data_IF_742779250563
#
_entry.id   IF_742779250563
#
_cell.length_a   1.000
_cell.length_b   1.000
_cell.length_c   1.000
_cell.angle_alpha   90.00
_cell.angle_beta   90.00
_cell.angle_gamma   90.00
#
_symmetry.space_group_name_H-M   'P 1'
#
loop_
_entity.id
_entity.type
_entity.pdbx_description
1 polymer ?
#
# COMPACT_ATOMS: atom_id res chain seq x y z
N UNK A 1 46.98 34.32 2.61
CA UNK A 1 46.31 34.08 1.38
C UNK A 1 45.95 32.46 1.78
N UNK A 2 44.75 32.37 2.39
CA UNK A 2 44.28 31.21 2.90
C UNK A 2 42.95 30.23 1.70
N UNK A 3 43.86 29.44 0.85
CA UNK A 3 42.59 29.04 0.04
C UNK A 3 41.92 27.88 0.68
N UNK A 4 40.60 28.58 0.91
CA UNK A 4 39.48 27.74 1.05
C UNK A 4 39.65 26.64 0.02
N UNK A 5 39.62 25.55 1.24
CA UNK A 5 39.58 24.19 1.25
C UNK A 5 38.11 23.38 0.68
N UNK A 6 37.21 23.76 -0.52
CA UNK A 6 35.80 23.43 -0.62
C UNK A 6 35.23 21.84 0.00
N UNK A 7 34.38 21.80 0.77
CA UNK A 7 34.24 20.94 1.48
C UNK A 7 33.56 19.23 0.15
N UNK A 8 34.32 18.10 0.77
CA UNK A 8 34.10 17.36 -0.39
C UNK A 8 32.93 16.91 -0.67
N UNK A 9 32.88 17.46 -1.92
CA UNK A 9 31.89 16.29 -2.92
C UNK A 9 31.76 14.57 -2.71
N UNK A 10 31.05 13.89 -1.70
CA UNK A 10 31.47 12.91 -2.40
C UNK A 10 30.82 12.46 -3.68
N UNK A 11 31.89 11.35 -4.01
CA UNK A 11 31.73 10.95 -5.07
C UNK A 11 30.26 10.33 -5.26
N UNK A 12 29.46 10.64 -6.80
CA UNK A 12 28.50 10.38 -7.09
C UNK A 12 28.36 9.05 -7.04
N UNK A 13 27.16 8.67 -5.79
CA UNK A 13 27.10 7.12 -5.78
C UNK A 13 26.87 6.56 -6.76
N UNK A 14 27.57 5.82 -7.55
CA UNK A 14 27.38 5.18 -8.92
C UNK A 14 26.16 4.11 -8.53
N UNK A 15 24.75 4.73 -9.47
CA UNK A 15 23.60 3.62 -9.27
C UNK A 15 24.02 1.91 -9.12
N UNK A 16 23.23 1.44 -8.57
CA UNK A 16 23.66 0.00 -8.35
C UNK A 16 22.16 -0.91 -8.77
N UNK A 17 22.56 -2.24 -9.66
CA UNK A 17 21.52 -2.68 -9.54
C UNK A 17 20.94 -2.96 -8.41
N UNK A 18 20.05 -3.89 -8.40
CA UNK A 18 19.12 -4.61 -7.20
C UNK A 18 20.02 -5.66 -6.83
N UNK A 19 20.31 -6.87 -8.14
CA UNK A 19 21.47 -7.83 -8.06
C UNK A 19 22.67 -7.34 -7.65
N UNK A 20 23.13 -6.09 -7.63
CA UNK A 20 24.45 -6.25 -7.34
C UNK A 20 24.83 -5.33 -6.25
N UNK A 21 23.56 -5.16 -5.89
CA UNK A 21 23.64 -4.67 -4.52
C UNK A 21 23.53 -5.50 -3.48
N UNK A 22 22.52 -7.05 -3.94
CA UNK A 22 22.43 -8.31 -3.49
C UNK A 22 24.21 -8.98 -3.06
N UNK A 23 24.89 -8.73 -4.17
CA UNK A 23 26.01 -9.21 -4.20
C UNK A 23 27.13 -8.62 -3.26
N UNK A 24 27.17 -7.14 -3.35
CA UNK A 24 28.06 -6.74 -2.30
C UNK A 24 27.76 -7.29 -1.23
N UNK A 25 26.51 -7.00 -0.93
CA UNK A 25 26.01 -7.58 0.44
C UNK A 25 25.41 -8.61 1.11
N UNK A 26 26.15 -9.65 1.05
CA UNK A 26 25.23 -10.82 1.05
C UNK A 26 25.43 -11.32 2.96
N UNK A 27 25.46 -11.18 3.71
CA UNK A 27 24.78 -11.02 4.59
C UNK A 27 23.65 -10.60 4.86
N UNK A 28 23.54 -9.49 3.74
CA UNK A 28 21.93 -8.79 4.39
C UNK A 28 21.19 -9.90 2.93
N UNK A 29 20.06 -9.99 3.97
CA UNK A 29 18.60 -10.83 2.99
C UNK A 29 17.94 -9.29 2.69
N UNK A 30 18.68 -9.05 1.23
CA UNK A 30 17.76 -8.43 0.37
C UNK A 30 16.83 -8.74 -0.62
N UNK A 31 16.99 -10.11 -1.44
CA UNK A 31 16.23 -10.69 -2.35
C UNK A 31 15.16 -11.90 -1.03
N UNK A 32 14.46 -11.29 -0.44
CA UNK A 32 13.37 -12.42 0.15
C UNK A 32 12.22 -11.47 -0.08
N UNK A 33 10.92 -12.77 0.07
CA UNK A 33 9.74 -12.17 0.39
C UNK A 33 9.21 -10.90 1.11
N UNK A 34 8.74 -10.05 0.68
CA UNK A 34 7.95 -8.74 1.19
C UNK A 34 7.33 -8.66 2.34
N UNK A 35 7.07 -9.79 3.12
CA UNK A 35 6.18 -10.18 4.24
C UNK A 35 7.66 -9.71 5.26
N UNK A 36 8.81 -9.99 4.77
CA UNK A 36 9.90 -9.56 5.70
C UNK A 36 10.64 -8.54 5.43
N UNK A 37 10.05 -7.90 4.61
CA UNK A 37 11.03 -6.53 4.17
C UNK A 37 11.24 -5.89 5.52
N UNK A 38 12.02 -5.16 5.83
CA UNK A 38 12.83 -4.09 7.53
C UNK A 38 13.25 -2.95 6.38
N UNK A 39 13.59 -1.84 7.72
CA UNK A 39 13.84 -0.65 6.81
C UNK A 39 14.76 -0.92 5.73
N UNK A 40 16.10 -1.95 5.91
CA UNK A 40 16.53 -2.22 4.82
C UNK A 40 16.34 -1.91 3.51
N UNK A 41 14.87 -2.49 3.26
CA UNK A 41 14.50 -2.73 1.62
C UNK A 41 14.26 -1.30 1.24
N UNK A 42 13.42 -0.61 2.49
CA UNK A 42 13.03 1.08 2.29
C UNK A 42 14.37 1.74 2.31
N UNK A 43 15.26 1.11 2.48
CA UNK A 43 16.62 2.18 2.24
C UNK A 43 17.06 2.22 0.85
N UNK A 44 17.30 0.79 0.65
CA UNK A 44 17.19 0.34 -0.90
C UNK A 44 16.96 0.99 -1.92
N UNK A 45 15.43 1.06 -1.96
CA UNK A 45 14.41 1.90 -2.75
C UNK A 45 14.19 3.52 -2.49
N UNK A 46 15.25 3.97 -1.28
CA UNK A 46 15.59 4.92 -1.09
C UNK A 46 14.23 5.69 -1.15
N UNK A 47 12.93 4.88 -0.03
CA UNK A 47 11.97 5.17 0.22
C UNK A 47 11.94 6.04 1.48
N UNK A 48 11.27 7.13 1.46
CA UNK A 48 10.59 7.87 2.62
C UNK A 48 9.30 8.37 2.49
N UNK A 49 8.35 8.11 3.96
CA UNK A 49 7.15 8.86 4.45
C UNK A 49 7.21 9.86 4.76
N UNK A 50 6.31 10.73 3.90
CA UNK A 50 5.60 12.05 4.76
C UNK A 50 5.11 12.06 5.73
N UNK A 51 4.83 12.63 6.79
CA UNK A 51 4.11 13.19 7.91
C UNK A 51 2.63 13.06 7.42
N UNK A 52 1.82 11.93 8.82
CA UNK A 52 0.62 11.83 8.37
C UNK A 52 0.04 13.45 8.10
N UNK A 53 -0.85 13.53 7.15
CA UNK A 53 -1.74 14.78 6.70
C UNK A 53 -3.09 14.51 7.22
N UNK A 54 -3.87 15.54 7.75
CA UNK A 54 -5.48 15.27 6.97
C UNK A 54 -5.83 15.36 5.88
N UNK A 55 -6.71 14.12 4.98
CA UNK A 55 -7.32 14.22 4.03
C UNK A 55 -7.83 15.32 3.24
N UNK A 56 -7.76 15.64 1.88
CA UNK A 56 -8.58 17.06 1.63
C UNK A 56 -10.18 16.85 1.87
N UNK A 57 -11.00 17.49 1.73
CA UNK A 57 -11.93 17.68 2.42
C UNK A 57 -13.07 17.92 0.72
N UNK A 58 -13.24 16.88 0.23
CA UNK A 58 -14.19 16.02 -1.19
C UNK A 58 -14.68 14.89 -0.55
N UNK A 59 -16.52 14.99 -0.90
CA UNK A 59 -17.23 13.65 -0.75
C UNK A 59 -17.19 13.51 -2.02
N UNK A 60 -17.65 12.27 -2.50
CA UNK A 60 -18.68 12.01 -3.42
C UNK A 60 -20.11 11.32 -3.03
N UNK A 61 -20.70 12.10 -3.87
CA UNK A 61 -22.41 11.52 -3.53
C UNK A 61 -22.54 10.41 -4.58
N UNK A 62 -22.27 9.34 -3.50
CA UNK A 62 -23.00 7.97 -4.28
C UNK A 62 -24.37 7.99 -4.36
N UNK A 63 -25.18 7.15 -5.31
CA UNK A 63 -26.59 7.12 -5.35
C UNK A 63 -27.30 6.84 -4.13
N UNK A 64 -28.28 7.50 -3.43
CA UNK A 64 -29.26 6.66 -2.89
C UNK A 64 -29.11 5.27 -2.58
N UNK A 65 -29.06 4.48 -1.73
CA UNK A 65 -29.31 3.21 -2.31
C UNK A 65 -30.96 2.82 -1.50
N UNK A 66 -31.72 2.66 -2.46
CA UNK A 66 -33.01 2.30 -2.28
C UNK A 66 -33.58 1.73 -1.38
N UNK A 67 -33.04 1.01 -0.19
CA UNK A 67 -33.34 -0.05 0.76
C UNK A 67 -33.00 0.57 2.23
N UNK A 68 -33.56 1.79 3.00
CA UNK A 68 -32.85 2.26 4.38
C UNK A 68 -32.32 1.14 5.52
N UNK A 69 -33.28 0.59 5.11
CA UNK A 69 -32.90 -1.23 5.98
C UNK A 69 -31.25 -1.54 5.43
N UNK A 70 -30.92 -1.53 4.67
CA UNK A 70 -29.50 -2.37 3.70
C UNK A 70 -28.56 -1.08 4.26
N UNK A 71 -29.09 0.31 4.47
CA UNK A 71 -28.37 1.12 4.96
C UNK A 71 -27.78 0.96 6.59
N UNK A 72 -28.90 0.86 7.17
CA UNK A 72 -28.71 0.94 8.46
C UNK A 72 -28.16 -0.19 9.17
N UNK A 73 -28.36 -1.39 8.50
CA UNK A 73 -27.92 -2.25 9.07
C UNK A 73 -26.49 -2.26 8.35
N UNK A 74 -25.46 -1.99 7.30
CA UNK A 74 -24.23 -1.52 6.81
C UNK A 74 -23.62 -1.11 7.87
N UNK A 75 -24.15 0.19 7.97
CA UNK A 75 -24.15 1.41 9.20
C UNK A 75 -23.73 0.66 10.54
N UNK A 76 -24.54 -0.07 11.02
CA UNK A 76 -24.43 -0.81 12.53
C UNK A 76 -23.29 -1.56 12.38
N UNK A 77 -23.08 -2.58 11.49
CA UNK A 77 -22.17 -3.44 10.83
C UNK A 77 -20.93 -2.53 10.85
N UNK A 78 -20.47 -1.82 10.13
CA UNK A 78 -19.35 -0.64 10.50
C UNK A 78 -19.13 -0.38 11.51
N UNK A 79 -19.65 0.48 11.99
CA UNK A 79 -19.93 0.64 14.14
C UNK A 79 -19.09 -0.65 14.60
N UNK A 80 -20.18 -1.75 15.18
CA UNK A 80 -19.58 -2.74 15.41
C UNK A 80 -18.15 -3.28 15.11
N UNK A 81 -17.74 -3.02 13.99
CA UNK A 81 -16.49 -4.08 13.46
C UNK A 81 -15.30 -3.01 13.56
N UNK A 82 -14.95 -1.60 13.97
CA UNK A 82 -14.78 -0.93 13.58
C UNK A 82 -14.28 -0.36 15.26
N UNK A 83 -15.66 -0.37 15.93
CA UNK A 83 -15.75 0.59 17.10
C UNK A 83 -15.68 -0.47 18.37
N UNK A 84 -16.58 -1.52 18.41
CA UNK A 84 -16.42 -2.30 19.20
C UNK A 84 -15.90 -3.14 19.76
N UNK A 85 -15.97 -3.87 20.98
CA UNK A 85 -14.66 -4.77 21.13
C UNK A 85 -14.51 -6.18 20.61
N UNK A 86 -13.19 -6.42 20.52
CA UNK A 86 -12.67 -7.98 20.15
C UNK A 86 -12.88 -7.49 18.14
N UNK A 87 -12.38 -6.20 17.81
CA UNK A 87 -12.24 -6.20 16.38
C UNK A 87 -11.32 -7.49 15.94
N UNK A 88 -11.73 -7.97 14.72
CA UNK A 88 -11.38 -9.08 14.04
C UNK A 88 -10.95 -8.35 12.82
N UNK A 89 -9.79 -8.40 12.28
CA UNK A 89 -9.63 -8.12 11.15
C UNK A 89 -10.28 -8.69 9.87
N UNK A 90 -10.12 -9.58 9.47
CA UNK A 90 -11.43 -10.30 8.80
C UNK A 90 -12.74 -9.46 8.85
N UNK A 91 -13.15 -8.73 10.07
CA UNK A 91 -14.67 -8.26 10.12
C UNK A 91 -14.35 -6.77 9.60
N UNK A 92 -13.07 -6.11 9.91
CA UNK A 92 -13.17 -4.86 9.45
C UNK A 92 -12.90 -4.72 7.91
N UNK A 93 -11.88 -5.90 7.09
CA UNK A 93 -11.82 -5.76 5.67
C UNK A 93 -13.19 -6.48 5.05
N UNK A 94 -14.14 -7.12 5.79
CA UNK A 94 -15.78 -7.45 5.50
C UNK A 94 -16.36 -6.35 5.24
N UNK A 95 -16.22 -5.35 5.80
CA UNK A 95 -17.16 -4.16 6.05
C UNK A 95 -16.54 -2.64 4.86
N UNK A 96 -15.21 -2.66 4.74
CA UNK A 96 -15.34 -1.90 4.45
C UNK A 96 -15.33 -2.49 2.09
N UNK A 97 -14.87 -3.89 2.22
CA UNK A 97 -15.39 -4.86 1.08
C UNK A 97 -16.91 -4.38 0.26
N UNK A 98 -17.78 -4.96 1.76
CA UNK A 98 -19.07 -4.82 0.98
C UNK A 98 -19.81 -3.26 1.44
N UNK A 99 -18.45 -2.21 1.30
CA UNK A 99 -19.41 -0.70 1.30
C UNK A 99 -18.75 -0.74 0.15
N UNK A 100 -17.36 -0.49 -0.53
CA UNK A 100 -16.95 0.04 -1.42
C UNK A 100 -17.10 -0.61 -3.00
N UNK A 101 -17.84 -2.36 -2.72
CA UNK A 101 -17.97 -3.01 -3.62
C UNK A 101 -19.53 -3.09 -3.56
N UNK A 102 -20.51 -2.80 -3.10
CA UNK A 102 -21.89 -2.43 -3.00
C UNK A 102 -22.11 -2.32 -4.52
N UNK A 103 -23.60 -2.38 -4.66
CA UNK A 103 -24.41 -2.45 -6.25
C UNK A 103 -24.26 -1.26 -6.42
N UNK A 104 -24.35 -0.16 -5.41
CA UNK A 104 -24.47 1.22 -5.61
C UNK A 104 -22.87 1.89 -5.54
N UNK A 105 -22.00 0.87 -5.74
CA UNK A 105 -20.50 1.51 -5.68
C UNK A 105 -19.62 1.38 -7.17
N UNK A 106 -19.27 2.16 -7.38
CA UNK A 106 -18.39 1.81 -8.86
C UNK A 106 -17.58 0.90 -8.99
N UNK A 107 -17.08 0.45 -7.54
CA UNK A 107 -16.06 -0.19 -7.64
C UNK A 107 -16.08 -2.08 -7.96
N UNK A 108 -15.27 -2.70 -8.47
CA UNK A 108 -15.24 -3.98 -8.19
C UNK A 108 -14.29 -4.59 -7.22
N UNK A 109 -14.17 -5.23 -6.52
CA UNK A 109 -13.18 -5.80 -5.68
C UNK A 109 -12.50 -7.52 -6.57
N UNK A 110 -10.96 -7.71 -5.97
CA UNK A 110 -10.47 -8.43 -6.19
C UNK A 110 -9.49 -8.99 -4.86
N UNK A 111 -8.43 -10.10 -5.23
CA UNK A 111 -8.27 -10.44 -4.27
C UNK A 111 -6.72 -10.78 -4.32
N UNK A 112 -5.67 -11.24 -3.76
CA UNK A 112 -4.14 -10.42 -3.72
C UNK A 112 -3.45 -10.06 -4.97
N UNK A 113 -2.41 -9.31 -4.45
CA UNK A 113 -1.75 -8.60 -5.30
C UNK A 113 -0.54 -9.43 -5.30
N UNK A 114 0.14 -9.18 -6.34
CA UNK A 114 1.53 -10.03 -7.09
C UNK A 114 2.34 -9.36 -7.47
N UNK A 115 3.46 -9.29 -7.01
CA UNK A 115 4.41 -8.22 -6.31
C UNK A 115 5.77 -9.45 -7.68
N UNK A 116 5.95 -8.81 -8.96
CA UNK A 116 6.57 -9.17 -9.66
C UNK A 116 8.75 -8.57 -9.28
N UNK A 117 9.30 -9.43 -9.39
CA UNK A 117 10.50 -9.33 -8.99
C UNK A 117 11.53 -10.08 -10.27
N UNK A 118 11.72 -9.38 -11.23
CA UNK A 118 12.44 -10.16 -12.44
C UNK A 118 11.39 -11.88 -12.48
N UNK A 119 11.96 -12.76 -12.90
CA UNK A 119 11.02 -13.89 -13.25
C UNK A 119 10.60 -14.11 -11.34
N UNK A 120 10.53 -13.65 -10.37
CA UNK A 120 9.86 -14.39 -9.24
C UNK A 120 8.95 -13.83 -8.85
N UNK A 121 7.74 -14.72 -8.42
CA UNK A 121 6.55 -13.59 -8.29
C UNK A 121 5.86 -14.10 -6.59
N UNK A 122 5.73 -12.91 -6.05
CA UNK A 122 5.24 -13.31 -4.45
C UNK A 122 3.56 -12.45 -4.20
N UNK A 123 3.27 -13.23 -3.66
CA UNK A 123 1.82 -13.63 -3.16
C UNK A 123 1.14 -12.69 -2.30
N UNK A 124 0.83 -11.27 -2.36
CA UNK A 124 0.17 -10.30 -1.05
C UNK A 124 -0.56 -10.63 -1.11
N UNK A 125 -1.53 -11.24 0.30
CA UNK A 125 -2.94 -11.18 0.41
C UNK A 125 -3.48 -10.40 0.72
N UNK A 126 -4.33 -9.44 0.35
CA UNK A 126 -5.47 -8.44 0.03
C UNK A 126 -5.98 -8.20 -0.63
N UNK A 127 -7.02 -7.29 -0.31
CA UNK A 127 -8.30 -7.15 -1.38
C UNK A 127 -7.38 -5.41 -1.78
N UNK A 128 -8.53 -6.02 -3.04
CA UNK A 128 -7.57 -4.68 -4.47
C UNK A 128 -9.09 -4.34 -5.37
N UNK A 129 -9.60 -3.18 -5.80
CA UNK A 129 -10.59 -2.21 -6.02
C UNK A 129 -10.27 -2.03 -7.50
N UNK A 130 -11.33 -1.97 -7.92
CA UNK A 130 -10.98 -1.58 -9.78
C UNK A 130 -12.47 -1.01 -9.78
N UNK A 131 -12.04 0.06 -10.66
CA UNK A 131 -12.86 0.73 -11.30
C UNK A 131 -12.87 0.60 -13.14
N UNK A 132 -13.68 0.10 -13.41
CA UNK A 132 -13.88 -0.37 -14.90
C UNK A 132 -12.42 -1.70 -15.55
N UNK A 133 -12.41 -2.18 -14.38
CA UNK A 133 -11.41 -3.47 -13.95
C UNK A 133 -9.83 -2.46 -14.12
N UNK A 134 -9.50 -1.40 -13.95
CA UNK A 134 -8.71 -0.70 -13.48
C UNK A 134 -8.22 -0.53 -11.80
N UNK A 135 -7.12 -1.12 -11.55
CA UNK A 135 -7.20 -1.50 -10.08
C UNK A 135 -6.37 0.17 -9.73
N UNK A 136 -7.35 0.39 -8.66
CA UNK A 136 -7.41 1.98 -8.36
C UNK A 136 -6.83 1.92 -6.79
N UNK A 137 -7.56 1.00 -5.50
CA UNK A 137 -6.67 0.93 -5.02
C UNK A 137 -6.84 -0.76 -4.14
N UNK A 138 -5.74 -0.48 -3.09
CA UNK A 138 -6.01 -1.98 -2.21
C UNK A 138 -6.43 -1.60 -0.53
N UNK A 139 -6.39 -2.60 -0.05
CA UNK A 139 -6.92 -2.61 1.44
C UNK A 139 -5.94 -3.37 2.79
N UNK A 140 -5.68 -3.30 3.18
CA UNK A 140 -5.30 -4.49 4.30
C UNK A 140 -5.38 -3.59 5.68
N UNK A 141 -5.51 -4.94 6.67
CA UNK A 141 -5.32 -4.48 8.31
C UNK A 141 -3.78 -4.90 8.93
N UNK A 142 -3.57 -4.16 9.89
CA UNK A 142 -2.48 -4.17 10.30
C UNK A 142 -2.23 -5.65 11.65
N UNK A 143 -3.13 -5.65 11.74
CA UNK A 143 -3.47 -7.38 12.32
C UNK A 143 -3.22 -8.05 11.39
N UNK A 144 -3.76 -8.16 10.42
CA UNK A 144 -3.80 -9.11 9.61
C UNK A 144 -2.16 -9.60 9.32
N UNK A 145 -1.29 -7.99 8.98
CA UNK A 145 0.40 -8.22 8.49
C UNK A 145 0.41 -8.80 9.40
N UNK A 146 0.61 -8.18 11.06
CA UNK A 146 0.87 -9.13 11.88
C UNK A 146 0.75 -10.39 12.36
N UNK A 147 -0.44 -10.79 12.07
CA UNK A 147 -0.86 -12.41 12.13
C UNK A 147 -0.15 -13.30 10.83
N UNK A 148 -0.08 -12.63 9.98
CA UNK A 148 0.48 -13.03 8.55
C UNK A 148 2.60 -13.44 9.50
N UNK A 149 2.98 -12.54 9.31
CA UNK A 149 4.23 -12.89 10.22
C UNK A 149 4.24 -13.69 11.10
N UNK A 150 3.61 -13.98 12.14
CA UNK A 150 3.85 -14.27 13.18
C UNK A 150 3.39 -16.15 12.63
N UNK A 151 2.53 -16.45 11.76
CA UNK A 151 2.28 -17.60 11.03
C UNK A 151 3.88 -17.92 10.14
N UNK A 152 4.78 -16.97 9.15
CA UNK A 152 5.67 -17.56 8.87
C UNK A 152 6.97 -17.76 9.91
N UNK A 153 6.67 -16.99 10.77
CA UNK A 153 8.20 -17.09 11.90
C UNK A 153 7.61 -18.62 12.71
N UNK A 154 6.78 -18.84 12.78
CA UNK A 154 6.21 -19.88 13.55
C UNK A 154 6.16 -21.35 12.68
N UNK A 155 7.12 -22.05 13.15
CA UNK A 155 7.50 -23.04 12.41
C UNK A 155 6.08 -23.96 12.58
N UNK A 156 5.39 -24.54 11.91
CA UNK A 156 4.15 -25.74 11.68
C UNK A 156 4.90 -26.85 12.10
N UNK A 157 4.17 -27.62 13.46
CA UNK A 157 4.03 -28.96 13.82
C UNK A 157 5.14 -29.04 14.57
N UNK A 158 5.55 -28.20 15.16
CA UNK A 158 7.01 -28.49 16.40
C UNK A 158 6.17 -29.04 17.62
N UNK A 159 6.17 -29.34 18.54
CA UNK A 159 6.45 -29.81 19.78
C UNK A 159 6.39 -28.43 20.74
N UNK A 160 5.88 -27.50 21.64
CA UNK A 160 6.64 -26.29 22.20
C UNK A 160 8.46 -27.07 22.79
N UNK A 161 8.62 -25.79 21.89
CA UNK A 161 10.54 -26.10 21.94
C UNK A 161 10.59 -24.30 22.23
N UNK A 162 10.82 -24.47 23.77
CA UNK A 162 11.58 -23.09 23.99
C UNK A 162 12.48 -22.12 22.94
N UNK A 163 13.67 -22.67 23.09
CA UNK A 163 14.44 -22.24 22.09
C UNK A 163 14.07 -21.76 20.67
N UNK A 164 13.61 -22.62 19.93
CA UNK A 164 12.75 -22.39 18.53
C UNK A 164 11.44 -21.07 18.93
N UNK A 165 10.88 -21.46 19.71
CA UNK A 165 9.87 -19.84 20.62
C UNK A 165 10.55 -18.94 20.21
N UNK A 166 11.70 -18.50 21.16
CA UNK A 166 12.79 -17.68 21.45
C UNK A 166 13.46 -16.67 20.09
N UNK A 167 13.91 -17.50 19.13
CA UNK A 167 14.27 -17.67 17.93
C UNK A 167 13.16 -16.89 17.14
N UNK A 168 11.89 -17.42 16.97
CA UNK A 168 11.02 -16.96 16.74
C UNK A 168 10.47 -15.63 16.95
N UNK A 169 10.67 -15.05 18.12
CA UNK A 169 10.18 -14.02 18.57
C UNK A 169 11.18 -13.03 18.18
N UNK A 170 12.39 -13.03 18.46
CA UNK A 170 13.59 -12.33 17.77
C UNK A 170 13.20 -12.07 16.49
N UNK A 171 13.40 -12.90 15.66
CA UNK A 171 12.76 -12.64 14.29
C UNK A 171 12.02 -12.14 13.83
N UNK A 172 10.63 -12.24 14.60
CA UNK A 172 9.35 -11.42 14.55
C UNK A 172 9.45 -10.12 15.04
N UNK A 173 10.29 -9.90 15.98
CA UNK A 173 10.56 -8.51 16.51
C UNK A 173 11.07 -7.90 15.42
N UNK A 174 12.60 -8.02 14.84
CA UNK A 174 13.09 -7.41 13.66
C UNK A 174 12.39 -7.46 12.29
N UNK A 175 11.57 -8.27 12.32
CA UNK A 175 10.66 -8.13 11.05
C UNK A 175 9.22 -6.57 10.91
N UNK A 176 9.00 -6.39 12.67
CA UNK A 176 8.51 -5.73 13.05
C UNK A 176 8.87 -4.38 12.96
N UNK A 177 7.98 -3.62 12.31
CA UNK A 177 8.44 -1.95 12.39
C UNK A 177 8.09 -1.49 13.81
N UNK A 178 8.97 -0.60 14.34
CA UNK A 178 8.94 0.20 15.48
C UNK A 178 7.55 1.48 15.50
N UNK A 179 7.40 2.13 14.14
CA UNK A 179 6.43 2.63 13.81
C UNK A 179 5.64 1.86 12.52
N UNK A 180 4.30 1.55 13.26
CA UNK A 180 3.53 0.93 12.05
C UNK A 180 2.86 1.65 11.23
N UNK A 181 2.93 2.93 10.83
CA UNK A 181 2.56 3.18 9.59
C UNK A 181 3.84 3.57 8.75
N UNK A 182 4.96 2.66 9.00
CA UNK A 182 6.06 3.19 8.37
C UNK A 182 6.15 1.65 7.87
N UNK A 183 5.63 0.54 8.27
CA UNK A 183 5.82 -0.68 7.79
C UNK A 183 6.39 -0.92 6.03
N UNK A 184 7.65 -1.69 6.00
CA UNK A 184 8.01 -1.72 4.72
C UNK A 184 6.87 -2.75 3.76
N UNK A 185 5.80 -3.31 4.55
CA UNK A 185 5.11 -4.18 3.54
C UNK A 185 4.03 -3.47 2.90
N UNK A 186 3.72 -2.38 3.47
CA UNK A 186 3.08 -1.33 3.05
C UNK A 186 3.44 -1.09 1.47
N UNK A 187 5.13 -0.31 1.34
CA UNK A 187 5.87 -0.52 0.16
C UNK A 187 5.62 -1.54 -0.85
N UNK A 188 5.92 -2.52 -0.67
CA UNK A 188 5.52 -3.89 -1.16
C UNK A 188 4.31 -4.16 -2.21
N UNK A 189 3.30 -3.21 -1.06
CA UNK A 189 1.26 -3.59 -1.71
C UNK A 189 1.46 -2.59 -3.02
N UNK A 190 2.08 -1.32 -2.70
CA UNK A 190 1.52 -0.13 -3.42
C UNK A 190 3.10 -0.46 -4.85
N UNK A 191 4.07 -1.04 -4.57
CA UNK A 191 4.69 -1.43 -5.77
C UNK A 191 3.80 -2.45 -6.60
N UNK A 192 3.45 -3.15 -5.86
CA UNK A 192 2.65 -5.13 -7.06
C UNK A 192 1.16 -4.05 -7.37
N UNK A 193 0.66 -3.16 -6.49
CA UNK A 193 -0.45 -2.71 -7.15
C UNK A 193 0.03 -1.54 -8.39
N UNK A 194 1.06 -1.14 -7.88
CA UNK A 194 1.63 -0.07 -9.36
C UNK A 194 1.83 -1.12 -10.81
N UNK A 195 2.54 -1.91 -10.17
CA UNK A 195 2.90 -2.73 -11.52
C UNK A 195 1.88 -3.50 -12.16
N UNK A 196 0.72 -3.71 -11.51
CA UNK A 196 -0.90 -4.07 -11.84
C UNK A 196 -1.41 -2.92 -12.96
N UNK A 197 -1.70 -1.61 -12.18
CA UNK A 197 -1.88 -0.91 -12.52
C UNK A 197 -1.20 -0.37 -14.25
N UNK A 198 -0.01 -0.56 -14.25
CA UNK A 198 0.98 -0.43 -15.37
C UNK A 198 0.72 -1.56 -16.87
N UNK A 199 0.41 -2.04 -16.09
CA UNK A 199 0.01 -3.82 -17.08
C UNK A 199 -0.66 -3.89 -16.92
N UNK A 200 -2.07 -3.00 -17.06
CA UNK A 200 -3.22 -2.86 -17.16
C UNK A 200 -3.69 -1.63 -18.04
N UNK A 201 -3.03 -0.51 -18.38
CA UNK A 201 -3.06 0.22 -19.05
C UNK A 201 -2.67 0.30 -20.44
N UNK A 202 -3.11 0.29 -21.75
CA UNK A 202 -3.14 -0.21 -22.95
C UNK A 202 -1.57 0.60 -23.41
N UNK A 203 -0.59 -0.34 -24.51
CA UNK A 203 0.64 -0.06 -24.65
C UNK A 203 1.13 1.39 -24.53
N UNK A 204 -0.34 2.01 -25.65
CA UNK A 204 0.07 3.36 -26.65
C UNK A 204 0.32 4.32 -25.26
N UNK A 205 -1.06 4.11 -23.91
CA UNK A 205 -1.43 5.19 -23.01
C UNK A 205 0.35 4.90 -22.19
N UNK A 206 0.48 3.86 -22.26
CA UNK A 206 1.61 3.24 -21.19
C UNK A 206 3.12 3.87 -21.74
N UNK A 207 2.98 4.34 -22.94
CA UNK A 207 4.57 4.85 -23.19
C UNK A 207 4.47 6.71 -23.09
N UNK A 208 3.36 6.82 -22.80
CA UNK A 208 2.86 8.42 -22.83
C UNK A 208 2.85 8.66 -21.33
N UNK A 209 2.43 8.01 -20.43
CA UNK A 209 2.12 7.96 -18.85
C UNK A 209 3.63 8.09 -18.13
N UNK A 210 3.54 8.96 -17.46
CA UNK A 210 4.90 9.53 -16.98
C UNK A 210 4.79 8.56 -15.90
N UNK A 211 3.80 7.83 -15.19
CA UNK A 211 3.87 6.92 -14.23
C UNK A 211 2.33 6.55 -13.84
N UNK A 212 2.33 5.49 -12.81
CA UNK A 212 1.32 5.62 -12.19
C UNK A 212 1.12 5.47 -10.71
N UNK A 213 -0.01 5.82 -10.04
CA UNK A 213 -0.59 6.49 -8.76
C UNK A 213 -1.72 5.67 -8.12
N UNK A 214 -0.53 4.28 -7.73
CA UNK A 214 -1.20 3.44 -6.95
C UNK A 214 -1.92 4.21 -4.78
N UNK A 215 -2.81 3.82 -4.83
CA UNK A 215 -3.24 3.94 -3.57
C UNK A 215 -3.34 2.13 -2.25
N UNK A 216 -2.94 3.03 -0.82
CA UNK A 216 -3.21 2.10 -0.41
C UNK A 216 -4.01 2.48 0.98
N UNK A 217 -5.20 2.10 1.45
CA UNK A 217 -5.98 1.46 2.16
C UNK A 217 -5.59 0.75 3.74
N UNK A 218 -4.87 0.97 4.60
CA UNK A 218 -4.32 0.79 5.76
C UNK A 218 -5.18 1.01 7.36
N UNK A 219 -5.61 0.26 7.65
CA UNK A 219 -6.26 0.29 9.00
C UNK A 219 -5.71 -0.55 10.24
N UNK A 220 -5.70 0.23 11.26
CA UNK A 220 -5.17 -0.08 12.29
C UNK A 220 -6.07 -0.58 13.70
N UNK A 221 -5.56 -0.59 14.58
CA UNK A 221 -6.08 -0.70 16.07
C UNK A 221 -6.67 0.58 16.23
N UNK A 222 -6.20 1.25 15.95
CA UNK A 222 -6.87 2.75 16.05
C UNK A 222 -8.04 3.17 15.24
N UNK A 223 -9.15 3.53 16.41
CA UNK A 223 -10.89 3.84 15.69
C UNK A 223 -10.81 4.91 15.37
N UNK A 224 -10.51 5.67 15.32
CA UNK A 224 -10.45 7.20 14.62
C UNK A 224 -10.15 7.70 13.27
N UNK A 225 -8.42 6.79 12.65
CA UNK A 225 -8.40 7.52 10.77
C UNK A 225 -8.06 5.94 10.76
N UNK A 226 -8.66 5.84 9.08
CA UNK A 226 -7.84 4.82 7.62
C UNK A 226 -6.72 6.06 7.35
N UNK A 227 -5.77 5.44 7.51
CA UNK A 227 -4.79 6.00 6.36
C UNK A 227 -4.80 5.50 4.95
N UNK A 228 -4.81 6.30 4.16
CA UNK A 228 -4.43 5.80 2.74
C UNK A 228 -2.90 6.67 2.15
N UNK A 229 -1.93 5.41 2.11
CA UNK A 229 -0.77 5.56 1.41
C UNK A 229 -1.06 5.86 -0.27
N UNK A 230 -0.16 7.06 -0.75
CA UNK A 230 0.01 7.18 -2.24
C UNK A 230 1.28 7.13 -2.66
N UNK A 231 1.80 6.86 -3.87
CA UNK A 231 2.78 7.69 -3.91
C UNK A 231 2.78 7.64 -5.90
N UNK A 232 3.79 7.67 -6.46
CA UNK A 232 3.78 7.88 -7.83
C UNK A 232 5.27 7.60 -8.47
N UNK A 233 4.76 6.19 -9.30
CA UNK A 233 5.81 5.15 -9.41
C UNK A 233 5.95 5.33 -11.34
N UNK A 234 7.28 5.96 -11.25
CA UNK A 234 7.80 5.88 -12.83
C UNK A 234 7.75 4.81 -13.52
N UNK A 235 7.68 4.72 -14.94
CA UNK A 235 8.06 3.43 -15.62
C UNK A 235 9.32 3.35 -15.43
N UNK A 236 10.48 3.81 -15.05
CA UNK A 236 11.57 3.54 -14.98
C UNK A 236 11.58 3.02 -13.50
N UNK A 237 11.13 3.17 -12.50
CA UNK A 237 11.07 2.39 -11.52
C UNK A 237 10.33 1.19 -10.96
N UNK A 238 9.29 0.92 -12.00
CA UNK A 238 8.60 -0.08 -12.42
C UNK A 238 9.55 -1.14 -12.64
N UNK A 239 10.28 -0.62 -14.45
CA UNK A 239 11.03 -1.19 -15.12
C UNK A 239 12.50 -1.96 -14.20
N UNK A 240 12.59 -1.64 -13.37
CA UNK A 240 13.80 -1.55 -12.09
C UNK A 240 13.61 -3.09 -11.57
N UNK A 241 11.95 -3.42 -11.30
CA UNK A 241 11.59 -4.54 -10.64
C UNK A 241 11.06 -5.56 -11.59
N UNK A 242 11.13 -5.36 -12.81
CA UNK A 242 11.16 -6.26 -14.22
C UNK A 242 12.45 -6.80 -14.54
N UNK A 243 13.47 -6.07 -14.68
CA UNK A 243 14.81 -5.73 -14.99
C UNK A 243 15.87 -6.11 -13.67
N UNK A 244 15.83 -6.66 -13.43
CA UNK A 244 16.21 -6.34 -11.69
C UNK A 244 18.34 -5.82 -12.04
N UNK A 245 18.43 -6.65 -12.72
CA UNK A 245 19.93 -6.55 -13.15
C UNK A 245 20.31 -5.19 -13.97
N UNK A 246 19.38 -4.42 -14.06
CA UNK A 246 19.74 -3.52 -15.11
C UNK A 246 19.88 -2.34 -13.91
N UNK A 247 21.01 -1.22 -14.43
CA UNK A 247 21.32 0.09 -13.18
C UNK A 247 20.20 0.71 -13.69
N UNK A 248 19.63 1.50 -12.68
CA UNK A 248 18.68 2.77 -13.01
C UNK A 248 19.22 3.90 -13.86
N UNK A 249 18.86 4.32 -14.63
CA UNK A 249 19.63 5.48 -15.65
C UNK A 249 19.41 6.56 -14.77
N UNK A 250 18.54 6.53 -13.67
CA UNK A 250 18.09 7.65 -12.66
C UNK A 250 18.25 7.45 -11.59
N UNK A 251 18.61 8.31 -10.59
CA UNK A 251 18.32 7.51 -8.78
C UNK A 251 17.34 7.69 -8.62
N UNK A 252 16.45 6.87 -8.30
CA UNK A 252 15.01 6.31 -7.51
C UNK A 252 14.97 7.24 -6.14
N UNK A 253 13.94 8.30 -5.74
CA UNK A 253 13.66 8.44 -4.82
C UNK A 253 12.16 8.09 -4.39
N UNK A 254 11.85 7.21 -3.95
CA UNK A 254 10.29 6.94 -3.45
C UNK A 254 9.71 7.71 -2.38
N UNK A 255 8.90 8.43 -2.76
CA UNK A 255 8.01 9.59 -1.75
C UNK A 255 6.94 8.87 -1.42
N UNK A 256 6.58 8.26 -0.15
CA UNK A 256 5.20 7.44 0.13
C UNK A 256 4.30 8.89 0.79
N UNK A 257 3.53 9.40 0.49
CA UNK A 257 2.25 10.37 1.42
C UNK A 257 1.22 9.57 2.03
N UNK A 258 1.35 9.56 3.08
CA UNK A 258 0.58 9.44 4.08
C UNK A 258 -1.13 10.67 4.27
N UNK A 259 -2.39 10.26 4.18
CA UNK A 259 -3.27 10.74 4.37
C UNK A 259 -4.54 10.00 5.36
N UNK A 260 -5.06 10.75 6.25
CA UNK A 260 -5.45 10.40 7.35
C UNK A 260 -7.25 10.96 6.99
N UNK A 261 -8.45 9.69 7.16
CA UNK A 261 -9.58 10.13 7.00
C UNK A 261 -10.17 9.53 8.42
N UNK A 262 -10.76 10.50 8.76
CA UNK A 262 -11.41 10.36 10.30
C UNK A 262 -12.53 9.20 9.71
N UNK A 263 -12.77 8.31 10.51
CA UNK A 263 -14.20 7.56 10.35
C UNK A 263 -15.56 7.72 10.24
N UNK A 264 -15.38 8.80 11.62
CA UNK A 264 -16.52 9.32 12.26
C UNK A 264 -17.00 11.10 11.03
N UNK A 265 -17.55 11.53 10.38
CA UNK A 265 -19.34 10.68 11.16
C UNK A 265 -19.29 9.56 9.81
N UNK A 266 -19.75 8.38 10.07
CA UNK A 266 -19.80 7.56 9.37
C UNK A 266 -20.52 7.48 8.59
N UNK A 267 -21.69 8.04 8.73
CA UNK A 267 -22.76 8.80 7.15
C UNK A 267 -21.97 8.76 5.94
N UNK A 268 -20.47 9.98 6.48
CA UNK A 268 -20.20 10.24 5.08
C UNK A 268 -19.00 9.80 4.63
N UNK A 269 -18.45 8.99 5.75
CA UNK A 269 -16.88 8.04 5.43
C UNK A 269 -16.55 7.74 3.53
N UNK A 270 -17.76 7.03 3.73
CA UNK A 270 -17.53 6.16 2.35
C UNK A 270 -16.98 7.16 1.32
N UNK A 271 -18.12 7.94 1.02
CA UNK A 271 -18.19 9.30 0.35
C UNK A 271 -16.95 9.93 0.25
N UNK A 272 -16.42 10.05 1.66
CA UNK A 272 -15.21 11.17 1.55
C UNK A 272 -13.44 10.07 1.00
N UNK A 273 -13.82 8.70 1.24
CA UNK A 273 -13.18 7.88 1.41
C UNK A 273 -12.88 7.27 -0.61
N UNK A 274 -14.74 7.36 -1.14
CA UNK A 274 -14.31 7.45 -2.34
C UNK A 274 -14.08 8.29 -3.19
N UNK A 275 -14.23 9.55 -3.02
CA UNK A 275 -13.78 10.61 -3.57
C UNK A 275 -12.15 10.97 -3.43
N UNK A 276 -11.77 10.57 -2.01
CA UNK A 276 -9.70 10.18 -1.88
C UNK A 276 -9.11 9.53 -3.22
N UNK A 277 -9.96 8.51 -3.13
CA UNK A 277 -9.41 6.73 -3.77
C UNK A 277 -9.78 7.36 -5.61
N UNK A 278 -10.49 8.09 -5.75
CA UNK A 278 -11.09 8.30 -7.44
C UNK A 278 -10.28 9.60 -7.50
N UNK A 279 -10.09 10.51 -6.79
CA UNK A 279 -9.07 11.72 -6.88
C UNK A 279 -7.76 11.21 -7.58
N UNK A 280 -7.32 11.85 -8.84
CA UNK A 280 -6.14 11.94 -9.79
C UNK A 280 -5.88 10.80 -9.63
N UNK A 281 -6.42 9.99 -10.39
CA UNK A 281 -6.33 8.32 -11.02
C UNK A 281 -6.19 9.17 -12.49
N UNK A 282 -5.15 8.83 -12.87
CA UNK A 282 -4.38 9.11 -15.06
C UNK A 282 -5.60 8.78 -15.37
N UNK A 283 -6.66 8.91 -15.80
CA UNK A 283 -8.12 8.33 -16.60
C UNK A 283 -8.37 8.86 -16.93
N UNK A 284 -8.16 8.90 -18.39
CA UNK A 284 -9.42 9.98 -19.17
C UNK A 284 -10.47 10.01 -19.58
N UNK A 285 -11.18 9.20 -18.72
CA UNK A 285 -12.61 8.38 -18.03
C UNK A 285 -12.94 9.33 -16.96
N UNK A 286 -12.18 10.24 -16.23
CA UNK A 286 -12.27 11.16 -15.01
C UNK A 286 -13.53 12.09 -15.37
N UNK A 287 -13.54 12.30 -16.39
CA UNK A 287 -14.80 13.54 -17.04
C UNK A 287 -16.18 13.22 -16.19
N UNK A 288 -16.21 11.98 -16.14
CA UNK A 288 -17.29 11.29 -15.67
C UNK A 288 -17.37 11.11 -13.54
N UNK A 289 -16.41 11.11 -13.64
CA UNK A 289 -15.85 10.69 -12.02
C UNK A 289 -15.91 12.59 -11.75
N UNK A 290 -15.27 12.74 -11.87
CA UNK A 290 -14.42 14.83 -11.61
C UNK A 290 -16.24 15.45 -11.62
N UNK A 291 -17.21 14.69 -12.10
CA UNK A 291 -18.62 15.54 -12.12
C UNK A 291 -19.15 15.36 -11.02
N UNK A 292 -18.93 13.94 -10.34
CA UNK A 292 -19.21 13.31 -8.89
C UNK A 292 -18.67 14.06 -7.71
N UNK A 293 -17.48 14.49 -7.87
CA UNK A 293 -16.68 15.26 -7.18
C UNK A 293 -16.95 15.99 -6.69
N UNK A 294 -17.26 16.96 -5.22
CA UNK A 294 -17.18 18.05 -4.65
C UNK A 294 -16.43 18.41 -3.50
N UNK A 295 -16.01 19.37 -4.10
CA UNK A 295 -14.98 20.46 -2.83
C UNK A 295 -15.85 21.18 -1.92
N UNK A 296 -16.14 20.79 -0.51
CA UNK A 296 -16.55 21.58 0.10
C UNK A 296 -15.28 22.67 1.04
#
# INVERSE_FOLDING_TARGET
MDTLRSPNRRPDAEALSIYELARRQPRKRILIEPLLWTRLHLDILSCTFSQSNPAPQAMMHLPPIKNAFIVASRRRLFERHFFGLGQLWVAKEGSIRGSLASESSPLSWRRDLYLYFGSRCSVLPCHYYCLDNIPVAAHVDRSRIVSQRKKRVARVGDRYNPPVWSLGSLKLKKITPTEPLHDPYLVALLIALGQLQWGTLEPQKTRQAAGVTPKLMFTTEDDEFMYIYSTNLSSSFIDMFDNPAVKPSVPHSLVVQISSIPYRPVETFFGRLLALLLSATCLENVDKAEELIVYQ
#
